data_IF_813919074217
#
_entry.id   IF_813919074217
#
_cell.length_a   1.000
_cell.length_b   1.000
_cell.length_c   1.000
_cell.angle_alpha   90.00
_cell.angle_beta   90.00
_cell.angle_gamma   90.00
#
_symmetry.space_group_name_H-M   'P 1'
#
loop_
_entity.id
_entity.type
_entity.pdbx_description
1 polymer ?
2 non-polymer ?
3 water ?
#
# COMPACT_ATOMS: atom_id res chain seq x y z
N UNK A 1 14.68 -3.87 18.14
CA UNK A 1 15.06 -2.80 17.17
C UNK A 1 15.03 -3.32 15.73
N UNK A 2 16.21 -3.62 15.20
CA UNK A 2 16.36 -4.13 13.84
C UNK A 2 15.92 -3.15 12.76
N UNK A 3 16.88 -2.72 11.95
CA UNK A 3 16.61 -1.80 10.86
C UNK A 3 17.25 -2.35 9.60
N UNK A 4 16.86 -1.79 8.46
CA UNK A 4 17.39 -2.22 7.18
C UNK A 4 18.19 -1.12 6.53
N UNK A 5 19.32 -1.50 5.95
CA UNK A 5 20.19 -0.57 5.25
C UNK A 5 20.48 -1.18 3.89
N UNK A 6 19.87 -0.62 2.85
CA UNK A 6 20.11 -1.16 1.53
C UNK A 6 19.03 -0.78 0.56
N UNK A 7 18.92 -1.56 -0.50
CA UNK A 7 17.95 -1.30 -1.55
C UNK A 7 16.65 -2.07 -1.32
N UNK A 8 15.53 -1.36 -1.41
CA UNK A 8 14.22 -1.97 -1.25
C UNK A 8 13.51 -1.93 -2.59
N UNK A 9 13.07 -3.08 -3.06
CA UNK A 9 12.33 -3.16 -4.31
C UNK A 9 10.98 -3.72 -3.91
N UNK A 10 9.91 -3.02 -4.24
CA UNK A 10 8.59 -3.50 -3.90
C UNK A 10 7.63 -3.30 -5.05
N UNK A 11 6.94 -4.37 -5.42
CA UNK A 11 5.96 -4.28 -6.48
C UNK A 11 4.59 -4.39 -5.82
N UNK A 12 3.76 -3.38 -6.03
CA UNK A 12 2.41 -3.34 -5.49
C UNK A 12 1.57 -3.87 -6.65
N UNK A 13 1.25 -5.15 -6.58
CA UNK A 13 0.52 -5.82 -7.65
C UNK A 13 -0.96 -5.51 -7.78
N UNK A 14 -1.72 -5.85 -6.76
CA UNK A 14 -3.16 -5.61 -6.80
C UNK A 14 -3.77 -5.65 -5.42
N UNK A 15 -5.00 -5.17 -5.32
CA UNK A 15 -5.72 -5.20 -4.06
C UNK A 15 -7.10 -5.75 -4.37
N UNK A 16 -7.74 -6.30 -3.35
CA UNK A 16 -9.07 -6.85 -3.52
C UNK A 16 -9.91 -6.51 -2.30
N UNK A 17 -11.23 -6.49 -2.48
CA UNK A 17 -12.16 -6.21 -1.41
C UNK A 17 -11.97 -4.87 -0.71
N UNK A 18 -11.59 -3.83 -1.45
CA UNK A 18 -11.43 -2.52 -0.83
C UNK A 18 -12.83 -2.02 -0.49
N UNK A 19 -12.95 -1.34 0.64
CA UNK A 19 -14.24 -0.84 1.08
C UNK A 19 -14.31 0.68 1.17
N UNK A 20 -15.27 1.29 0.45
CA UNK A 20 -15.41 2.75 0.49
C UNK A 20 -15.73 3.17 1.92
N UNK A 21 -15.14 4.26 2.38
CA UNK A 21 -15.40 4.74 3.73
C UNK A 21 -16.67 5.58 3.68
N UNK A 22 -17.25 5.84 4.85
CA UNK A 22 -18.46 6.65 4.92
C UNK A 22 -18.22 8.01 4.27
N UNK A 23 -17.02 8.54 4.44
CA UNK A 23 -16.70 9.84 3.87
C UNK A 23 -16.65 9.80 2.34
N UNK A 24 -16.02 8.77 1.78
CA UNK A 24 -15.93 8.65 0.33
C UNK A 24 -17.31 8.43 -0.26
N UNK A 25 -18.22 7.94 0.57
CA UNK A 25 -19.59 7.67 0.16
C UNK A 25 -20.50 8.89 0.20
N UNK A 26 -20.16 9.86 1.04
CA UNK A 26 -20.98 11.07 1.18
C UNK A 26 -21.59 11.50 -0.15
N UNK A 27 -20.88 11.23 -1.24
CA UNK A 27 -21.35 11.57 -2.58
C UNK A 27 -21.49 10.31 -3.44
N UNK A 29 -25.78 9.62 -3.38
CA UNK A 29 -27.21 9.70 -2.96
C UNK A 29 -28.08 8.79 -3.83
N UNK A 30 -27.51 7.67 -4.26
CA UNK A 30 -28.25 6.73 -5.08
C UNK A 30 -28.80 7.34 -6.36
N UNK A 31 -30.14 7.47 -6.47
CA UNK A 31 -31.12 7.07 -5.46
C UNK A 31 -31.56 5.61 -5.55
N UNK A 32 -30.60 4.71 -5.72
CA UNK A 32 -30.90 3.28 -5.81
C UNK A 32 -29.77 2.46 -5.20
N UNK A 33 -30.10 1.30 -4.60
CA UNK A 33 -29.06 0.47 -4.00
C UNK A 33 -27.96 0.24 -5.02
N UNK A 34 -26.80 0.86 -4.80
CA UNK A 34 -25.69 0.72 -5.73
C UNK A 34 -24.37 0.54 -5.01
N UNK A 35 -23.39 0.00 -5.73
CA UNK A 35 -22.07 -0.21 -5.17
C UNK A 35 -21.22 0.99 -5.56
N UNK A 36 -20.55 1.60 -4.59
CA UNK A 36 -19.71 2.75 -4.90
C UNK A 36 -18.34 2.21 -5.30
N UNK A 37 -17.84 2.67 -6.44
CA UNK A 37 -16.53 2.23 -6.92
C UNK A 37 -15.51 3.34 -6.70
N UNK A 38 -14.41 2.99 -6.05
CA UNK A 38 -13.34 3.92 -5.75
C UNK A 38 -12.44 4.16 -6.95
N UNK A 39 -11.57 5.17 -6.83
CA UNK A 39 -10.55 5.50 -7.83
C UNK A 39 -9.34 5.41 -6.92
N UNK A 40 -8.89 4.18 -6.62
CA UNK A 40 -7.76 3.94 -5.74
C UNK A 40 -6.33 3.95 -6.24
N UNK A 41 -5.44 4.24 -5.31
CA UNK A 41 -4.01 4.20 -5.53
C UNK A 41 -3.43 3.89 -4.17
N UNK A 42 -2.21 3.37 -4.14
CA UNK A 42 -1.56 3.08 -2.88
C UNK A 42 -0.32 3.93 -2.78
N UNK A 43 -0.15 4.55 -1.61
CA UNK A 43 1.01 5.37 -1.32
C UNK A 43 2.00 4.49 -0.56
N UNK A 44 3.27 4.58 -0.95
CA UNK A 44 4.33 3.82 -0.30
C UNK A 44 5.12 4.76 0.60
N UNK A 45 5.16 4.46 1.90
CA UNK A 45 5.91 5.27 2.86
C UNK A 45 6.90 4.37 3.58
N UNK A 46 8.11 4.87 3.80
CA UNK A 46 9.11 4.12 4.55
C UNK A 46 9.38 5.01 5.76
N UNK A 47 9.12 4.47 6.95
CA UNK A 47 9.27 5.25 8.17
C UNK A 47 8.29 6.41 7.98
N UNK A 48 8.69 7.65 8.15
CA UNK A 48 7.68 8.67 7.93
C UNK A 48 7.94 9.55 6.72
N UNK A 49 8.36 8.90 5.63
CA UNK A 49 8.65 9.58 4.38
C UNK A 49 7.93 8.91 3.22
N UNK A 50 7.31 9.72 2.37
CA UNK A 50 6.61 9.21 1.21
C UNK A 50 7.64 8.85 0.15
N UNK A 51 7.59 7.63 -0.36
CA UNK A 51 8.52 7.20 -1.40
C UNK A 51 7.87 7.45 -2.75
N UNK A 52 6.57 7.20 -2.82
CA UNK A 52 5.86 7.41 -4.07
C UNK A 52 4.49 6.80 -3.99
N UNK A 53 3.82 6.71 -5.14
CA UNK A 53 2.49 6.13 -5.17
C UNK A 53 2.21 5.48 -6.52
N UNK A 54 1.36 4.46 -6.51
CA UNK A 54 0.99 3.75 -7.72
C UNK A 54 0.09 4.69 -8.52
N UNK A 55 -0.23 4.29 -9.74
CA UNK A 55 -1.13 5.08 -10.56
C UNK A 55 -2.51 4.92 -9.93
N UNK A 56 -3.45 5.77 -10.33
CA UNK A 56 -4.80 5.70 -9.82
C UNK A 56 -5.62 4.88 -10.80
N UNK A 57 -6.37 3.90 -10.30
CA UNK A 57 -7.22 3.12 -11.19
C UNK A 57 -8.62 3.72 -11.06
N UNK A 58 -9.35 3.74 -12.17
CA UNK A 58 -10.68 4.32 -12.19
C UNK A 58 -11.80 3.32 -11.92
N UNK A 59 -12.70 3.69 -11.01
CA UNK A 59 -13.87 2.89 -10.66
C UNK A 59 -13.67 1.40 -10.40
N UNK A 60 -12.95 1.08 -9.34
CA UNK A 60 -12.72 -0.31 -8.99
C UNK A 60 -12.32 -0.48 -7.54
N UNK A 61 -12.87 -1.51 -6.89
CA UNK A 61 -12.52 -1.79 -5.51
C UNK A 61 -11.59 -3.00 -5.44
N UNK A 62 -11.11 -3.43 -6.61
CA UNK A 62 -10.17 -4.54 -6.74
C UNK A 62 -9.16 -4.13 -7.82
N UNK A 63 -8.45 -3.02 -7.59
CA UNK A 63 -7.47 -2.52 -8.55
C UNK A 63 -6.22 -3.38 -8.76
N UNK A 64 -5.71 -3.36 -9.98
CA UNK A 64 -4.50 -4.07 -10.35
C UNK A 64 -3.55 -2.99 -10.86
N UNK A 65 -2.52 -2.69 -10.08
CA UNK A 65 -1.56 -1.65 -10.45
C UNK A 65 -0.30 -2.20 -11.09
N UNK A 66 0.30 -3.20 -10.45
CA UNK A 66 1.53 -3.81 -10.92
C UNK A 66 2.58 -2.73 -11.13
N UNK A 67 2.69 -1.84 -10.15
CA UNK A 67 3.66 -0.75 -10.17
C UNK A 67 4.80 -1.13 -9.25
N UNK A 68 6.02 -0.94 -9.73
CA UNK A 68 7.22 -1.27 -8.98
C UNK A 68 7.99 -0.04 -8.52
N UNK A 69 8.55 -0.13 -7.32
CA UNK A 69 9.33 0.96 -6.74
C UNK A 69 10.64 0.43 -6.21
N UNK A 70 11.70 1.21 -6.42
CA UNK A 70 13.02 0.85 -5.91
C UNK A 70 13.49 2.08 -5.16
N UNK A 71 13.94 1.89 -3.92
CA UNK A 71 14.41 3.02 -3.14
C UNK A 71 15.52 2.63 -2.19
N UNK A 72 16.44 3.56 -1.95
CA UNK A 72 17.53 3.31 -1.04
C UNK A 72 17.00 3.55 0.36
N UNK A 73 17.21 2.58 1.25
CA UNK A 73 16.73 2.70 2.61
C UNK A 73 17.89 2.86 3.59
N UNK A 74 17.80 3.88 4.43
CA UNK A 74 18.81 4.15 5.44
C UNK A 74 18.16 4.07 6.80
N UNK A 75 18.62 3.14 7.63
CA UNK A 75 18.07 2.96 8.96
C UNK A 75 16.55 2.85 8.87
N UNK A 76 16.09 1.97 7.99
CA UNK A 76 14.66 1.79 7.81
C UNK A 76 14.04 0.93 8.89
N UNK A 77 12.88 1.37 9.38
CA UNK A 77 12.16 0.67 10.43
C UNK A 77 10.94 -0.07 9.88
N UNK A 78 10.12 0.61 9.09
CA UNK A 78 8.95 -0.05 8.55
C UNK A 78 8.43 0.53 7.25
N UNK A 79 7.60 -0.25 6.58
CA UNK A 79 6.99 0.13 5.32
C UNK A 79 5.50 0.26 5.58
N UNK A 80 4.88 1.31 5.06
CA UNK A 80 3.44 1.44 5.22
C UNK A 80 2.87 1.57 3.82
N UNK A 81 1.79 0.86 3.56
CA UNK A 81 1.11 0.95 2.27
C UNK A 81 -0.24 1.52 2.64
N UNK A 82 -0.58 2.67 2.07
CA UNK A 82 -1.85 3.31 2.40
C UNK A 82 -2.69 3.49 1.14
N UNK A 83 -3.90 2.94 1.16
CA UNK A 83 -4.79 3.07 0.02
C UNK A 83 -5.59 4.36 0.16
N UNK A 84 -5.67 5.12 -0.93
CA UNK A 84 -6.43 6.37 -0.94
C UNK A 84 -7.39 6.37 -2.12
N UNK A 85 -8.46 7.15 -1.99
CA UNK A 85 -9.42 7.34 -3.06
C UNK A 85 -9.02 8.70 -3.64
N UNK A 86 -8.73 8.72 -4.94
CA UNK A 86 -8.29 9.94 -5.62
C UNK A 86 -9.46 10.93 -5.80
N UNK A 87 -9.53 11.93 -4.93
CA UNK A 87 -10.61 12.92 -5.00
C UNK A 87 -10.34 13.96 -6.09
N UNK A 88 -11.40 14.38 -6.80
CA UNK A 88 -11.30 15.37 -7.88
C UNK A 88 -10.85 16.72 -7.35
N UNK A 89 -11.31 17.06 -6.15
CA UNK A 89 -10.96 18.32 -5.53
C UNK A 89 -10.61 18.13 -4.07
N UNK A 90 -9.50 18.72 -3.66
CA UNK A 90 -9.07 18.62 -2.27
C UNK A 90 -8.23 17.40 -1.98
N UNK A 91 -8.02 17.17 -0.69
CA UNK A 91 -7.22 16.05 -0.21
C UNK A 91 -7.90 14.72 -0.51
N UNK A 92 -7.10 13.72 -0.86
CA UNK A 92 -7.65 12.41 -1.17
C UNK A 92 -8.14 11.76 0.12
N UNK A 93 -9.07 10.81 -0.02
CA UNK A 93 -9.66 10.14 1.13
C UNK A 93 -8.91 8.88 1.52
N UNK A 94 -8.57 8.76 2.80
CA UNK A 94 -7.87 7.57 3.28
C UNK A 94 -8.87 6.42 3.22
N UNK A 95 -8.42 5.27 2.75
CA UNK A 95 -9.28 4.10 2.62
C UNK A 95 -8.88 2.98 3.58
N UNK A 96 -7.62 2.58 3.52
CA UNK A 96 -7.13 1.49 4.37
C UNK A 96 -5.61 1.44 4.31
N UNK A 97 -4.99 0.69 5.21
CA UNK A 97 -3.54 0.59 5.20
C UNK A 97 -3.00 -0.67 5.85
N UNK A 98 -1.70 -0.85 5.73
CA UNK A 98 -1.03 -1.98 6.37
C UNK A 98 0.40 -1.56 6.60
N UNK A 99 1.02 -2.12 7.63
CA UNK A 99 2.39 -1.78 7.96
C UNK A 99 3.20 -3.06 8.03
N UNK A 100 4.41 -3.01 7.49
CA UNK A 100 5.31 -4.16 7.49
C UNK A 100 6.64 -3.72 8.10
N UNK A 101 7.05 -4.37 9.19
CA UNK A 101 8.32 -4.02 9.83
C UNK A 101 9.46 -4.70 9.06
N UNK A 102 10.54 -3.97 8.83
CA UNK A 102 11.67 -4.56 8.13
C UNK A 102 12.20 -5.73 8.95
N UNK A 103 11.96 -5.68 10.26
CA UNK A 103 12.40 -6.74 11.16
C UNK A 103 11.76 -8.08 10.80
N UNK A 104 10.48 -8.05 10.41
CA UNK A 104 9.83 -9.30 10.04
C UNK A 104 10.25 -9.76 8.66
N UNK A 105 10.63 -8.82 7.80
CA UNK A 105 11.07 -9.16 6.45
C UNK A 105 12.48 -9.76 6.47
N UNK A 106 13.27 -9.37 7.46
CA UNK A 106 14.65 -9.85 7.57
C UNK A 106 14.81 -11.16 8.31
N UNK A 107 13.70 -11.74 8.77
CA UNK A 107 13.77 -13.02 9.47
C UNK A 107 14.48 -14.04 8.59
N UNK A 108 15.44 -14.77 9.16
CA UNK A 108 16.21 -15.78 8.45
C UNK A 108 15.81 -16.00 6.99
N UNK A 109 16.79 -15.85 6.10
CA UNK A 109 16.55 -16.01 4.68
C UNK A 109 16.27 -14.65 4.08
N UNK A 110 15.12 -14.08 4.45
CA UNK A 110 14.70 -12.77 3.97
C UNK A 110 15.04 -12.55 2.51
N UNK A 111 15.24 -11.28 2.17
CA UNK A 111 15.60 -10.86 0.82
C UNK A 111 14.45 -10.95 -0.18
N UNK A 112 13.52 -11.89 0.02
CA UNK A 112 12.38 -12.02 -0.89
C UNK A 112 11.09 -12.40 -0.17
N UNK A 113 10.10 -11.51 -0.25
CA UNK A 113 8.80 -11.74 0.35
C UNK A 113 7.75 -11.53 -0.73
N UNK A 114 6.74 -12.38 -0.74
CA UNK A 114 5.70 -12.27 -1.74
C UNK A 114 4.45 -12.90 -1.15
N UNK A 115 3.39 -12.12 -1.00
CA UNK A 115 2.15 -12.64 -0.43
C UNK A 115 1.10 -11.55 -0.29
N UNK A 116 -0.08 -11.96 0.17
CA UNK A 116 -1.17 -11.02 0.42
C UNK A 116 -0.99 -10.48 1.83
N UNK A 117 -1.20 -9.18 1.99
CA UNK A 117 -1.11 -8.55 3.29
C UNK A 117 -2.47 -7.94 3.58
N UNK A 118 -3.01 -8.24 4.76
CA UNK A 118 -4.31 -7.72 5.14
C UNK A 118 -4.27 -6.22 5.37
N UNK A 119 -5.29 -5.54 4.87
CA UNK A 119 -5.41 -4.09 5.04
C UNK A 119 -6.41 -3.83 6.16
N UNK A 120 -6.22 -2.72 6.85
CA UNK A 120 -7.13 -2.33 7.92
C UNK A 120 -7.82 -1.06 7.43
N UNK A 121 -9.15 -0.96 7.58
CA UNK A 121 -10.10 -1.91 8.18
C UNK A 121 -10.43 -3.16 7.37
N UNK A 122 -10.44 -3.03 6.05
CA UNK A 122 -10.78 -4.15 5.18
C UNK A 122 -9.96 -4.22 3.89
N UNK A 123 -9.98 -5.40 3.27
CA UNK A 123 -9.26 -5.61 2.03
C UNK A 123 -7.90 -6.25 2.21
N UNK A 124 -7.23 -6.53 1.10
CA UNK A 124 -5.89 -7.08 1.14
C UNK A 124 -5.13 -6.67 -0.12
N UNK A 125 -3.81 -6.61 0.00
CA UNK A 125 -2.98 -6.21 -1.12
C UNK A 125 -1.88 -7.25 -1.33
N UNK A 126 -1.62 -7.58 -2.59
CA UNK A 126 -0.58 -8.54 -2.92
C UNK A 126 0.67 -7.78 -3.28
N UNK A 127 1.76 -8.06 -2.58
CA UNK A 127 3.01 -7.37 -2.86
C UNK A 127 4.18 -8.32 -3.00
N UNK A 128 5.21 -7.86 -3.69
CA UNK A 128 6.42 -8.64 -3.88
C UNK A 128 7.52 -7.73 -3.37
N UNK A 129 8.20 -8.16 -2.32
CA UNK A 129 9.25 -7.36 -1.73
C UNK A 129 10.61 -8.05 -1.77
N UNK A 130 11.62 -7.31 -2.21
CA UNK A 130 12.98 -7.84 -2.27
C UNK A 130 13.90 -6.85 -1.58
N UNK A 131 14.81 -7.37 -0.77
CA UNK A 131 15.75 -6.51 -0.06
C UNK A 131 17.17 -6.90 -0.41
N UNK A 132 18.01 -5.89 -0.59
CA UNK A 132 19.41 -6.12 -0.91
C UNK A 132 20.22 -5.15 -0.07
N UNK A 133 20.61 -5.62 1.10
CA UNK A 133 21.38 -4.79 2.00
C UNK A 133 21.73 -5.62 3.22
N UNK A 134 21.60 -5.02 4.39
CA UNK A 134 21.91 -5.72 5.63
C UNK A 134 21.04 -5.22 6.77
N UNK A 135 20.90 -6.05 7.79
CA UNK A 135 20.12 -5.68 8.96
C UNK A 135 21.08 -5.04 9.95
N UNK A 136 20.53 -4.37 10.95
CA UNK A 136 21.37 -3.73 11.95
C UNK A 136 20.55 -2.88 12.90
X LIG B 1 -5.51 13.44 -7.27
#
# INVERSE_FOLDING_TARGET
>A
MVVFNGLLKIKICEAVSLKPTAWSLRDAVGPRPQTFLLDPYIALNVDDSRIGQTATKQKTNSPAWHDEFVTDVCNGRKIELAVFHDAPIGYDDFVANCTIQFEELLQNGSRHFEDWIDLEPEGKVYVIIDLSGSSG
>B hetero
1 MG MG
#
